data_IF_731199631667
#
_entry.id   IF_731199631667
#
_cell.length_a   1.000
_cell.length_b   1.000
_cell.length_c   1.000
_cell.angle_alpha   90.00
_cell.angle_beta   90.00
_cell.angle_gamma   90.00
#
_symmetry.space_group_name_H-M   'P 1'
#
loop_
_entity.id
_entity.type
_entity.pdbx_description
1 polymer ?
#
# COMPACT_ATOMS: atom_id res chain seq x y z
N UNK A 1 -73.85 -40.06 38.28
CA UNK A 1 -72.80 -39.92 38.65
C UNK A 1 -71.34 -40.02 37.74
N UNK A 2 -71.12 -39.38 36.95
CA UNK A 2 -70.37 -39.47 35.65
C UNK A 2 -69.14 -39.06 35.98
N UNK A 3 -67.89 -39.73 35.82
CA UNK A 3 -66.52 -39.62 36.02
C UNK A 3 -66.25 -39.01 34.70
N UNK A 4 -65.91 -37.70 34.48
CA UNK A 4 -65.10 -37.52 33.21
C UNK A 4 -63.07 -37.81 33.33
N UNK A 5 -62.97 -38.13 32.75
CA UNK A 5 -61.45 -38.76 32.28
C UNK A 5 -60.94 -37.63 31.36
N UNK A 6 -60.71 -36.71 31.95
CA UNK A 6 -59.53 -36.01 31.09
C UNK A 6 -58.07 -36.71 30.44
N UNK A 7 -58.24 -36.70 29.44
CA UNK A 7 -56.61 -37.19 28.98
C UNK A 7 -55.71 -36.16 28.62
N UNK A 8 -54.37 -36.23 28.93
CA UNK A 8 -53.70 -34.66 28.83
C UNK A 8 -52.89 -35.02 27.11
N UNK A 9 -53.03 -34.58 26.14
CA UNK A 9 -52.12 -34.49 25.38
C UNK A 9 -50.95 -33.98 25.05
N UNK A 10 -50.21 -34.62 25.40
CA UNK A 10 -48.58 -34.24 24.81
C UNK A 10 -47.76 -34.09 24.12
N UNK A 11 -47.76 -32.59 23.37
CA UNK A 11 -47.19 -32.16 21.81
C UNK A 11 -45.51 -32.19 22.36
N UNK A 12 -44.73 -33.30 22.08
CA UNK A 12 -43.64 -33.01 21.79
C UNK A 12 -43.36 -32.15 20.80
N UNK A 13 -42.86 -30.91 21.09
CA UNK A 13 -42.35 -30.15 19.81
C UNK A 13 -41.12 -30.40 19.71
N UNK A 14 -40.45 -31.05 18.59
CA UNK A 14 -39.05 -31.19 18.27
C UNK A 14 -38.57 -30.04 18.04
N UNK A 15 -37.82 -28.89 18.29
CA UNK A 15 -36.92 -28.25 18.07
C UNK A 15 -36.15 -28.26 17.11
N UNK A 16 -36.06 -27.99 15.74
CA UNK A 16 -35.21 -28.71 14.89
C UNK A 16 -34.61 -27.28 14.49
N UNK A 17 -33.80 -27.39 15.38
CA UNK A 17 -32.25 -25.59 15.83
C UNK A 17 -30.71 -26.35 13.92
N UNK A 18 -31.91 -25.36 13.65
CA UNK A 18 -30.86 -25.05 11.77
C UNK A 18 -29.96 -24.91 12.46
N UNK A 19 -28.62 -25.93 12.69
CA UNK A 19 -27.38 -24.87 12.82
C UNK A 19 -26.74 -24.09 10.93
N UNK A 20 -27.15 -23.16 11.23
CA UNK A 20 -26.87 -22.16 9.73
C UNK A 20 -25.10 -22.34 10.59
N UNK A 21 -24.96 -23.47 9.09
CA UNK A 21 -23.39 -23.17 9.04
C UNK A 21 -22.80 -21.87 8.35
N UNK A 22 -22.23 -21.24 9.14
CA UNK A 22 -21.90 -19.80 8.14
C UNK A 22 -20.74 -20.54 7.79
N UNK A 23 -20.96 -20.43 6.52
CA UNK A 23 -19.79 -20.53 5.20
C UNK A 23 -18.66 -19.75 5.85
N UNK A 24 -17.81 -20.13 6.71
CA UNK A 24 -16.25 -19.52 6.65
C UNK A 24 -15.68 -19.42 4.90
N UNK A 25 -16.36 -18.12 4.57
CA UNK A 25 -15.51 -17.36 3.56
C UNK A 25 -14.17 -17.18 3.33
N UNK A 26 -13.14 -17.41 2.65
CA UNK A 26 -11.87 -17.64 2.53
C UNK A 26 -11.49 -15.67 3.71
N UNK A 27 -10.59 -16.11 5.04
CA UNK A 27 -10.71 -15.09 6.32
C UNK A 27 -10.42 -13.72 5.50
N UNK A 28 -10.58 -12.40 5.22
CA UNK A 28 -10.58 -11.49 4.53
C UNK A 28 -8.83 -10.87 5.19
N UNK A 29 -7.85 -11.16 3.44
CA UNK A 29 -6.68 -10.47 3.83
C UNK A 29 -6.26 -9.22 4.57
N UNK A 30 -5.85 -9.49 5.20
CA UNK A 30 -5.02 -7.93 6.08
C UNK A 30 -5.19 -6.52 5.10
N UNK A 31 -5.76 -5.35 5.64
CA UNK A 31 -5.45 -4.75 4.54
C UNK A 31 -4.10 -3.78 4.42
N UNK A 32 -3.73 -3.17 3.47
CA UNK A 32 -2.28 -2.40 3.18
C UNK A 32 -2.64 -1.03 4.03
N UNK A 33 -1.84 -0.35 4.70
CA UNK A 33 -2.02 0.91 5.71
C UNK A 33 -0.80 1.64 4.62
N UNK A 34 -1.17 2.64 3.84
CA UNK A 34 -0.27 3.74 3.14
C UNK A 34 -0.93 5.34 4.01
N UNK A 35 0.44 5.41 4.89
CA UNK A 35 0.72 6.89 5.54
C UNK A 35 0.87 8.01 4.42
N UNK A 36 1.25 8.52 3.68
CA UNK A 36 1.57 9.52 3.17
C UNK A 36 1.78 10.53 3.34
N UNK A 37 2.88 11.25 4.39
CA UNK A 37 3.67 12.66 4.64
C UNK A 37 3.50 13.35 3.56
N UNK A 38 2.63 14.68 3.06
CA UNK A 38 2.95 15.26 1.89
C UNK A 38 3.88 16.43 2.64
N UNK A 39 5.06 16.32 2.27
CA UNK A 39 6.63 17.40 2.47
C UNK A 39 5.92 18.89 2.59
N UNK A 40 6.49 19.82 3.06
CA UNK A 40 5.90 20.95 3.35
C UNK A 40 6.04 21.94 2.06
N UNK A 41 7.03 21.62 1.09
CA UNK A 41 7.15 22.03 -0.40
C UNK A 41 6.10 21.24 -1.46
N UNK A 42 5.32 20.88 -1.08
CA UNK A 42 4.14 20.19 -2.09
C UNK A 42 3.13 21.38 -2.06
N UNK A 43 2.86 21.56 -3.11
CA UNK A 43 2.27 22.69 -3.59
C UNK A 43 0.45 22.36 -4.21
N UNK A 44 0.44 20.76 -4.35
CA UNK A 44 -0.69 20.82 -4.54
C UNK A 44 -1.80 20.36 -3.45
N UNK A 45 -2.57 21.58 -3.15
CA UNK A 45 -4.13 21.15 -2.09
C UNK A 45 -5.18 20.45 -2.26
N UNK A 46 -5.59 20.07 -3.53
CA UNK A 46 -6.23 19.06 -4.09
C UNK A 46 -6.08 17.55 -3.70
N UNK A 47 -6.26 17.09 -2.86
CA UNK A 47 -5.78 15.92 -2.62
C UNK A 47 -6.61 14.66 -3.48
N UNK A 48 -7.80 15.06 -3.63
CA UNK A 48 -7.78 14.02 -4.82
C UNK A 48 -7.55 14.32 -6.00
N UNK A 49 -7.05 15.42 -6.63
CA UNK A 49 -5.96 15.19 -8.09
C UNK A 49 -4.61 14.52 -7.44
N UNK A 50 -4.28 14.97 -6.30
CA UNK A 50 -3.26 14.52 -6.06
C UNK A 50 -3.43 12.99 -6.55
N UNK A 51 -4.00 12.56 -5.54
CA UNK A 51 -4.35 11.01 -5.60
C UNK A 51 -4.63 10.41 -6.66
N UNK A 52 -5.74 11.27 -7.87
CA UNK A 52 -5.90 10.56 -8.63
C UNK A 52 -4.01 10.24 -9.84
N UNK A 53 -3.49 11.75 -9.85
CA UNK A 53 -2.38 11.56 -10.45
C UNK A 53 -1.13 10.47 -10.44
N UNK A 54 -1.14 10.84 -9.23
CA UNK A 54 0.17 9.82 -8.56
C UNK A 54 -0.33 8.86 -7.74
N UNK A 55 -1.43 8.00 -7.16
CA UNK A 55 -1.61 6.83 -5.85
C UNK A 55 -2.41 6.44 -6.56
N UNK A 56 -3.95 6.59 -7.63
CA UNK A 56 -4.89 5.77 -7.32
C UNK A 56 -4.33 5.00 -8.22
N UNK A 57 -3.94 4.95 -9.32
CA UNK A 57 -3.65 4.35 -10.20
C UNK A 57 -2.81 2.70 -10.31
N UNK A 58 -1.52 2.95 -9.58
CA UNK A 58 -0.88 1.43 -8.39
C UNK A 58 -1.56 0.62 -7.63
N UNK A 59 -2.57 1.65 -6.93
CA UNK A 59 -3.51 1.31 -6.00
C UNK A 59 -4.57 0.09 -6.40
N UNK A 60 -4.99 0.57 -7.62
CA UNK A 60 -6.02 -0.49 -8.42
C UNK A 60 -4.91 -1.52 -8.95
N UNK A 61 -4.09 -1.47 -9.07
CA UNK A 61 -3.07 -2.88 -10.13
C UNK A 61 -2.54 -3.30 -8.57
N UNK A 62 -1.97 -2.80 -7.28
CA UNK A 62 -1.81 -3.63 -6.07
C UNK A 62 -3.33 -4.40 -5.72
N UNK A 63 -4.28 -3.71 -5.56
CA UNK A 63 -5.51 -4.39 -5.02
C UNK A 63 -6.10 -5.97 -6.32
N UNK A 64 -6.25 -5.46 -7.38
CA UNK A 64 -6.01 -6.67 -8.26
C UNK A 64 -5.52 -7.45 -8.11
N UNK A 65 -4.29 -7.94 -7.93
CA UNK A 65 -3.67 -9.15 -7.69
C UNK A 65 -3.22 -9.60 -6.50
N UNK A 66 -3.04 -8.45 -5.79
CA UNK A 66 -2.92 -8.99 -4.15
C UNK A 66 -4.31 -9.62 -3.20
N UNK A 67 -5.10 -9.03 -3.39
CA UNK A 67 -6.82 -9.06 -3.07
C UNK A 67 -6.74 -9.07 -1.61
N UNK A 68 -5.63 -7.19 -1.58
CA UNK A 68 -5.79 -7.07 -0.40
C UNK A 68 -6.79 -5.27 -1.12
N UNK A 69 -7.39 -4.61 0.46
CA UNK A 69 -8.09 -2.98 0.12
C UNK A 69 -6.60 -3.06 0.51
N UNK A 70 -6.16 -1.46 0.02
CA UNK A 70 -5.28 -0.53 0.38
C UNK A 70 -6.03 0.64 0.98
N UNK A 71 -5.96 1.01 2.08
CA UNK A 71 -6.05 1.97 3.11
C UNK A 71 -5.24 3.57 2.49
N UNK A 72 -5.51 4.76 2.14
CA UNK A 72 -4.31 5.83 2.01
C UNK A 72 -5.26 7.15 3.47
N UNK A 73 -4.06 7.56 4.11
CA UNK A 73 -3.70 8.41 4.95
C UNK A 73 -2.82 9.70 4.79
N UNK A 74 -3.34 10.46 4.18
CA UNK A 74 -2.69 11.68 3.68
C UNK A 74 -2.33 12.59 5.07
N UNK A 75 -1.16 12.90 5.44
CA UNK A 75 -1.05 13.24 6.61
C UNK A 75 0.24 14.93 6.01
N UNK A 76 -0.37 15.92 6.93
CA UNK A 76 0.13 17.92 6.67
C UNK A 76 0.66 17.76 7.98
N UNK A 77 1.92 18.98 7.81
CA UNK A 77 2.17 19.60 8.87
C UNK A 77 2.53 18.94 10.26
N UNK A 78 3.45 17.81 10.18
CA UNK A 78 3.75 16.93 11.19
C UNK A 78 5.54 17.94 11.10
N UNK A 79 5.67 18.50 12.22
CA UNK A 79 7.18 18.78 12.36
C UNK A 79 8.22 17.90 12.67
N UNK A 80 9.09 18.27 11.79
CA UNK A 80 10.39 16.72 11.80
C UNK A 80 10.06 16.08 10.90
N UNK A 81 8.62 15.72 10.16
CA UNK A 81 8.31 14.74 9.26
C UNK A 81 8.24 15.65 8.20
N UNK A 82 7.61 16.13 7.95
CA UNK A 82 6.63 17.06 7.07
C UNK A 82 7.92 18.54 6.37
N UNK A 83 8.21 18.56 7.15
CA UNK A 83 9.42 19.35 7.03
C UNK A 83 11.06 18.79 7.09
N UNK A 84 11.07 17.51 6.97
CA UNK A 84 12.43 17.01 6.94
C UNK A 84 13.31 17.39 5.33
N UNK A 85 14.53 17.67 5.66
CA UNK A 85 15.68 18.21 4.81
C UNK A 85 15.70 16.88 4.22
N UNK A 86 15.07 16.46 3.40
CA UNK A 86 15.22 15.24 1.90
C UNK A 86 16.32 15.19 0.96
N UNK A 87 16.93 16.17 0.57
CA UNK A 87 17.86 16.45 -0.63
C UNK A 87 19.20 16.43 -0.16
N UNK A 88 19.78 15.80 -1.30
CA UNK A 88 21.30 15.72 -1.15
C UNK A 88 21.84 13.88 -1.68
N UNK A 89 23.15 13.84 -1.80
CA UNK A 89 23.89 12.68 -2.22
C UNK A 89 23.55 11.43 -1.77
N UNK A 90 23.63 11.63 -0.55
CA UNK A 90 24.16 10.61 0.89
C UNK A 90 22.54 9.84 1.03
N UNK A 91 22.18 8.82 0.30
CA UNK A 91 21.05 8.21 0.20
C UNK A 91 20.78 7.30 1.77
N UNK A 92 21.70 6.87 1.39
CA UNK A 92 21.73 5.92 3.04
C UNK A 92 21.18 6.72 4.27
N UNK A 93 22.42 7.88 4.46
CA UNK A 93 22.37 9.10 6.09
C UNK A 93 20.47 9.64 5.24
N UNK A 94 20.12 9.66 4.57
CA UNK A 94 18.66 10.06 3.83
C UNK A 94 17.59 9.67 4.51
N UNK A 95 17.84 8.25 4.06
CA UNK A 95 16.47 7.16 4.56
C UNK A 95 16.75 6.55 5.57
N UNK A 96 17.66 7.11 6.60
CA UNK A 96 18.17 6.30 8.22
C UNK A 96 17.57 7.11 8.87
N UNK A 97 18.00 8.77 8.51
CA UNK A 97 17.58 9.78 9.28
C UNK A 97 16.17 10.23 9.28
N UNK A 98 15.25 9.78 7.76
CA UNK A 98 13.60 9.91 7.31
C UNK A 98 13.14 8.55 8.58
N UNK A 99 14.04 7.51 8.28
CA UNK A 99 13.30 6.31 8.98
C UNK A 99 12.83 6.59 10.46
N UNK A 100 14.41 7.38 11.37
CA UNK A 100 14.35 7.64 12.57
C UNK A 100 13.30 8.41 13.49
N UNK A 101 13.04 9.38 12.57
CA UNK A 101 11.76 10.60 12.72
C UNK A 101 10.33 9.77 12.51
N UNK A 102 10.05 8.93 11.53
CA UNK A 102 8.97 8.10 11.23
C UNK A 102 8.88 7.14 12.61
N UNK A 103 10.02 6.80 13.24
CA UNK A 103 9.56 5.78 14.30
C UNK A 103 9.36 6.42 15.54
N UNK A 104 10.25 7.78 15.71
CA UNK A 104 9.44 9.33 17.10
C UNK A 104 8.06 9.17 16.64
N UNK A 105 7.34 9.46 15.56
CA UNK A 105 5.96 9.41 15.22
C UNK A 105 5.02 8.63 15.26
N UNK A 106 5.61 7.05 14.55
CA UNK A 106 5.15 6.17 15.11
C UNK A 106 4.60 5.64 16.90
N UNK A 107 5.94 6.02 17.67
CA UNK A 107 5.84 5.65 18.76
C UNK A 107 5.10 7.05 19.45
N UNK A 108 4.61 8.23 19.42
CA UNK A 108 4.50 8.84 20.03
C UNK A 108 2.78 8.72 19.96
N UNK A 109 2.60 8.10 18.35
CA UNK A 109 0.79 8.05 18.27
C UNK A 109 0.61 6.45 18.78
N UNK A 110 1.57 5.30 18.93
CA UNK A 110 1.15 4.23 19.04
C UNK A 110 0.22 3.70 17.99
N UNK A 111 0.92 4.13 16.72
CA UNK A 111 0.73 3.82 15.19
C UNK A 111 1.08 2.20 15.14
N UNK A 112 0.63 1.52 14.18
CA UNK A 112 1.37 0.33 13.72
C UNK A 112 2.19 0.24 13.06
N UNK A 113 3.79 -0.71 13.45
CA UNK A 113 4.65 -1.06 12.83
C UNK A 113 4.54 -2.35 12.35
N UNK A 114 4.14 -2.59 11.23
CA UNK A 114 3.92 -4.46 11.02
C UNK A 114 4.16 -4.09 9.03
N UNK A 115 4.37 -5.07 8.97
CA UNK A 115 4.53 -5.58 6.91
C UNK A 115 3.67 -4.83 6.44
N UNK A 116 2.15 -5.06 6.70
CA UNK A 116 1.18 -4.13 5.75
C UNK A 116 0.84 -2.83 5.99
N UNK A 117 1.80 -2.45 6.59
CA UNK A 117 1.83 -0.85 6.64
C UNK A 117 2.92 0.11 6.49
N UNK A 118 2.92 1.15 6.12
CA UNK A 118 3.68 1.77 5.02
C UNK A 118 4.03 2.99 5.11
N UNK A 119 4.92 3.91 5.37
CA UNK A 119 5.04 4.62 5.59
C UNK A 119 5.99 5.94 4.47
N UNK A 120 5.33 6.57 3.74
CA UNK A 120 6.18 7.26 2.80
C UNK A 120 6.08 9.09 2.97
N UNK A 121 7.24 10.13 2.71
CA UNK A 121 7.26 11.02 2.65
C UNK A 121 7.36 11.29 0.85
N UNK A 122 6.18 12.27 0.50
CA UNK A 122 6.02 12.64 -0.62
C UNK A 122 6.41 13.88 -0.54
N UNK A 123 7.07 14.60 -1.70
CA UNK A 123 7.95 15.52 -2.13
C UNK A 123 7.46 16.32 -3.40
N UNK A 124 7.87 17.60 -3.45
CA UNK A 124 7.50 18.11 -4.62
C UNK A 124 8.75 17.98 -5.91
N UNK A 125 9.83 17.83 -5.42
CA UNK A 125 10.88 17.95 -6.08
C UNK A 125 11.99 16.54 -5.74
N UNK A 126 12.70 16.15 -6.71
CA UNK A 126 13.72 14.86 -6.78
C UNK A 126 14.41 14.87 -5.13
N UNK A 127 15.08 14.01 -5.05
CA UNK A 127 15.86 14.18 -3.66
C UNK A 127 17.42 14.96 -4.28
N UNK A 128 17.69 14.50 -5.41
CA UNK A 128 18.87 15.31 -6.23
C UNK A 128 18.30 15.43 -7.69
N UNK A 129 19.57 15.19 -8.55
CA UNK A 129 19.60 15.59 -9.56
C UNK A 129 18.76 14.04 -11.13
N UNK A 130 19.10 13.30 -10.05
CA UNK A 130 19.21 11.65 -10.91
C UNK A 130 18.26 10.84 -10.01
N UNK A 131 17.90 10.89 -8.37
CA UNK A 131 17.09 10.12 -7.77
C UNK A 131 16.16 10.78 -7.38
N UNK A 132 14.87 10.08 -7.61
CA UNK A 132 13.15 10.45 -7.71
C UNK A 132 13.35 10.16 -6.24
N UNK A 133 13.23 9.06 -5.49
CA UNK A 133 13.20 8.52 -4.36
C UNK A 133 14.43 7.64 -3.78
N UNK A 134 13.38 6.78 -2.72
CA UNK A 134 14.48 5.77 -2.35
C UNK A 134 13.60 5.25 -0.86
N UNK A 135 13.97 4.14 -1.11
CA UNK A 135 13.12 2.97 0.00
C UNK A 135 14.09 1.79 0.20
N UNK A 136 14.07 0.87 1.03
CA UNK A 136 14.90 -0.16 1.69
C UNK A 136 13.94 -1.12 1.00
N UNK A 137 14.34 -2.44 0.54
CA UNK A 137 13.88 -3.52 0.49
C UNK A 137 12.95 -4.29 1.61
N UNK A 138 11.63 -4.57 1.38
CA UNK A 138 10.57 -4.80 2.53
C UNK A 138 10.81 -3.87 3.81
N UNK A 139 11.33 -2.38 3.50
CA UNK A 139 11.34 -1.97 4.32
C UNK A 139 9.35 -0.91 4.20
N UNK A 140 9.43 -0.41 5.32
CA UNK A 140 8.71 0.37 6.06
C UNK A 140 8.15 1.70 5.84
N UNK A 141 9.23 2.47 5.68
CA UNK A 141 9.69 4.05 5.32
C UNK A 141 10.24 3.78 3.79
N UNK A 142 9.55 5.26 3.15
CA UNK A 142 10.41 5.54 1.48
C UNK A 142 10.36 6.62 1.90
N UNK A 143 11.14 7.11 1.03
CA UNK A 143 10.94 8.92 -0.06
C UNK A 143 10.68 9.13 -1.29
N UNK A 144 9.90 9.71 -1.93
CA UNK A 144 9.28 9.25 -3.25
C UNK A 144 8.74 11.18 -3.74
N UNK A 145 9.29 11.05 -4.81
CA UNK A 145 8.89 12.48 -5.29
C UNK A 145 7.41 12.37 -6.60
N UNK A 146 7.32 13.99 -5.99
CA UNK A 146 5.95 14.00 -7.10
C UNK A 146 6.05 14.69 -8.46
N UNK A 147 7.52 14.79 -8.19
CA UNK A 147 8.52 14.97 -10.21
C UNK A 147 8.46 14.34 -10.93
N UNK A 148 8.73 12.71 -10.36
CA UNK A 148 8.08 11.58 -10.90
C UNK A 148 6.99 10.77 -10.97
N UNK A 149 6.08 10.42 -11.64
CA UNK A 149 4.59 10.65 -11.79
C UNK A 149 4.61 8.84 -11.29
N UNK A 150 5.57 7.63 -11.48
CA UNK A 150 6.04 6.08 -11.14
C UNK A 150 6.46 6.29 -9.87
N UNK A 151 6.98 7.74 -8.90
CA UNK A 151 8.11 7.30 -8.20
C UNK A 151 7.71 6.41 -6.82
N UNK A 152 6.22 7.05 -6.49
CA UNK A 152 5.56 6.99 -5.46
C UNK A 152 5.65 4.97 -5.55
N UNK A 153 4.97 4.53 -6.61
CA UNK A 153 4.05 2.98 -6.89
C UNK A 153 5.99 2.06 -7.05
N UNK A 154 7.00 3.39 -7.23
CA UNK A 154 8.51 2.21 -7.37
C UNK A 154 8.97 2.33 -6.24
N UNK A 155 8.93 3.17 -5.55
CA UNK A 155 9.66 2.93 -3.80
C UNK A 155 8.43 2.19 -3.03
N UNK A 156 7.29 2.19 -3.00
CA UNK A 156 6.19 1.11 -2.46
C UNK A 156 6.41 -0.23 -2.84
N UNK A 157 6.89 -0.35 -3.87
CA UNK A 157 7.24 -1.75 -4.71
C UNK A 157 8.42 -2.15 -3.79
N UNK A 158 9.35 -1.71 -3.70
CA UNK A 158 10.84 -1.97 -2.65
C UNK A 158 9.66 -2.16 -1.19
N UNK A 159 9.51 -1.39 -0.99
CA UNK A 159 9.10 -2.12 0.66
C UNK A 159 7.71 -2.94 0.54
N UNK A 160 7.56 -3.69 -0.95
CA UNK A 160 7.03 -4.56 -0.70
C UNK A 160 7.32 -5.98 -1.17
N UNK A 161 8.47 -6.08 -1.12
CA UNK A 161 9.94 -6.91 -2.30
C UNK A 161 10.17 -6.65 -3.31
N UNK A 162 9.37 -5.54 -4.59
CA UNK A 162 9.80 -5.20 -5.58
C UNK A 162 10.88 -5.13 -5.78
N UNK A 163 11.86 -5.51 -7.23
CA UNK A 163 13.11 -5.08 -7.41
C UNK A 163 13.53 -4.64 -9.04
N UNK A 164 14.47 -4.04 -9.04
CA UNK A 164 14.45 -3.70 -10.48
C UNK A 164 15.00 -4.75 -11.31
N UNK A 165 15.48 -5.69 -10.98
CA UNK A 165 16.28 -6.96 -11.77
C UNK A 165 14.81 -7.61 -12.57
N UNK A 166 13.40 -7.52 -11.67
CA UNK A 166 12.07 -8.53 -11.86
C UNK A 166 11.92 -7.06 -12.94
N UNK A 167 12.00 -5.98 -13.35
CA UNK A 167 10.94 -5.01 -14.37
C UNK A 167 11.03 -5.41 -15.45
N UNK A 168 9.93 -4.74 -16.25
CA UNK A 168 9.94 -5.54 -17.30
C UNK A 168 9.54 -4.27 -18.40
N UNK A 169 9.57 -4.22 -19.70
CA UNK A 169 9.66 -3.32 -21.19
C UNK A 169 8.29 -4.18 -21.78
N UNK A 170 7.47 -3.75 -21.89
CA UNK A 170 6.24 -4.21 -22.16
C UNK A 170 5.87 -3.91 -23.88
N UNK A 171 5.33 -4.81 -24.86
CA UNK A 171 4.77 -3.59 -26.25
C UNK A 171 3.28 -3.99 -25.66
N UNK A 172 2.24 -2.62 -25.65
CA UNK A 172 1.19 -3.05 -25.53
C UNK A 172 0.44 -1.69 -26.58
N UNK A 173 -0.51 -2.26 -26.95
CA UNK A 173 -1.66 -1.21 -27.92
C UNK A 173 -0.39 -0.79 -28.56
N UNK A 174 0.68 -0.89 -29.30
CA UNK A 174 1.12 -0.33 -30.26
C UNK A 174 2.67 0.19 -29.74
N UNK A 175 2.89 0.62 -28.58
CA UNK A 175 3.68 0.91 -28.00
C UNK A 175 4.42 0.35 -26.89
N UNK A 176 5.87 0.82 -26.84
CA UNK A 176 6.66 -0.04 -25.77
C UNK A 176 6.40 0.87 -24.18
N UNK A 177 6.15 0.48 -23.37
CA UNK A 177 6.20 0.99 -22.24
C UNK A 177 6.87 0.44 -20.71
N UNK A 178 7.09 0.76 -19.84
CA UNK A 178 8.09 0.46 -18.89
C UNK A 178 7.06 0.01 -17.96
N UNK A 179 7.27 -0.89 -17.00
CA UNK A 179 6.79 -1.26 -15.52
C UNK A 179 7.45 -0.19 -14.42
N UNK A 180 6.67 -0.46 -13.31
CA UNK A 180 7.07 0.76 -12.11
C UNK A 180 8.64 0.90 -11.54
N UNK A 181 8.95 -0.78 -11.74
CA UNK A 181 10.03 -0.89 -10.87
C UNK A 181 11.32 -0.59 -11.98
N UNK A 182 11.25 -0.11 -13.32
CA UNK A 182 12.12 -0.11 -13.82
C UNK A 182 12.99 1.31 -13.68
N UNK A 183 14.32 0.96 -13.24
CA UNK A 183 15.15 2.10 -12.55
C UNK A 183 15.69 3.08 -13.55
N UNK A 184 15.93 2.92 -14.71
CA UNK A 184 16.42 4.03 -15.71
C UNK A 184 15.43 3.78 -16.32
N UNK A 185 14.70 5.19 -16.29
CA UNK A 185 13.27 5.08 -17.89
C UNK A 185 14.12 6.00 -19.04
N UNK A 186 13.40 5.16 -20.05
CA UNK A 186 13.55 5.87 -21.67
C UNK A 186 12.92 6.93 -21.57
N UNK A 187 12.91 8.12 -22.21
CA UNK A 187 12.14 9.08 -22.19
C UNK A 187 10.55 8.84 -23.46
N UNK A 188 11.24 8.32 -24.36
CA UNK A 188 10.49 7.49 -25.63
C UNK A 188 9.53 6.38 -25.51
N UNK A 189 9.46 6.08 -24.04
CA UNK A 189 8.64 4.98 -23.61
C UNK A 189 7.59 5.42 -22.71
N UNK A 190 6.75 4.90 -22.83
CA UNK A 190 5.13 4.84 -22.13
C UNK A 190 5.17 4.55 -20.60
N UNK A 191 4.41 4.44 -19.60
CA UNK A 191 4.72 3.80 -18.66
C UNK A 191 3.46 2.80 -18.49
N UNK A 192 3.60 1.64 -18.33
CA UNK A 192 2.30 0.52 -18.48
C UNK A 192 1.95 0.47 -17.11
N UNK A 193 2.18 1.53 -16.09
CA UNK A 193 0.91 2.13 -15.16
C UNK A 193 1.11 0.73 -14.36
N UNK A 194 1.62 -0.26 -14.40
CA UNK A 194 1.43 -1.49 -13.78
C UNK A 194 3.18 -2.13 -12.71
N UNK A 195 3.15 -3.05 -12.00
CA UNK A 195 4.60 -3.65 -11.83
C UNK A 195 3.95 -4.84 -13.06
N UNK A 196 5.54 -5.40 -13.35
CA UNK A 196 5.57 -6.85 -14.03
C UNK A 196 5.11 -7.80 -13.81
N UNK A 197 5.17 -8.80 -14.44
CA UNK A 197 4.40 -10.03 -13.56
C UNK A 197 5.53 -10.90 -12.54
N UNK A 198 6.85 -10.44 -12.93
CA UNK A 198 7.74 -11.56 -11.48
C UNK A 198 7.45 -10.24 -9.93
N UNK A 199 7.67 -9.11 -10.42
CA UNK A 199 7.56 -8.35 -9.40
C UNK A 199 6.13 -8.27 -8.91
N UNK A 200 4.89 -8.66 -9.41
CA UNK A 200 3.69 -9.21 -8.80
C UNK A 200 3.51 -10.16 -8.16
N UNK A 201 4.57 -11.79 -8.37
CA UNK A 201 4.40 -12.56 -7.70
C UNK A 201 5.43 -12.28 -6.59
N UNK A 202 6.59 -11.52 -6.37
CA UNK A 202 7.35 -11.35 -5.52
C UNK A 202 6.43 -10.52 -3.97
N UNK A 203 5.66 -9.26 -4.68
CA UNK A 203 4.76 -8.56 -3.39
C UNK A 203 3.95 -9.82 -3.06
N UNK A 204 3.56 -10.36 -3.77
CA UNK A 204 2.42 -11.04 -3.56
C UNK A 204 2.66 -12.37 -2.44
N UNK A 205 3.89 -13.21 -2.76
CA UNK A 205 4.44 -13.76 -1.79
C UNK A 205 5.20 -13.57 -0.07
N UNK A 206 5.55 -11.95 -0.77
CA UNK A 206 6.15 -11.12 0.33
C UNK A 206 4.40 -11.03 1.51
N UNK A 207 3.67 -10.41 0.82
CA UNK A 207 2.40 -10.09 1.78
C UNK A 207 1.56 -11.41 1.99
N UNK A 208 1.64 -12.53 1.39
CA UNK A 208 1.30 -13.59 1.65
C UNK A 208 1.85 -14.23 3.30
N UNK A 209 3.03 -14.30 3.60
CA UNK A 209 3.31 -14.06 5.37
C UNK A 209 2.36 -13.60 6.54
N UNK A 210 2.10 -12.99 5.61
CA UNK A 210 1.31 -11.16 6.68
C UNK A 210 -0.23 -11.91 6.03
N UNK A 211 -1.49 -12.59 6.78
CA UNK A 211 -2.66 -13.04 6.22
C UNK A 211 -3.73 -11.94 7.23
#
# INVERSE_FOLDING_TARGET
MLKTVTGSLLLIAALLMGQSALADGPAAKRPLFLFLFLHDDVRENDLERLAKDHITWFVKDLESFTHRRVQLEFIRHVPTVTDFAYKGDDLERISVDFRNRVDQYINARNLPNNPTTKYMLLTQDMINREVGGVALIKGYTAIASLATYNATAHELGHMLDGTHEAAEVLYRGGWWCETNMLEVRNQIRANCYVYSAENKRRIEAHLSQYP
#
